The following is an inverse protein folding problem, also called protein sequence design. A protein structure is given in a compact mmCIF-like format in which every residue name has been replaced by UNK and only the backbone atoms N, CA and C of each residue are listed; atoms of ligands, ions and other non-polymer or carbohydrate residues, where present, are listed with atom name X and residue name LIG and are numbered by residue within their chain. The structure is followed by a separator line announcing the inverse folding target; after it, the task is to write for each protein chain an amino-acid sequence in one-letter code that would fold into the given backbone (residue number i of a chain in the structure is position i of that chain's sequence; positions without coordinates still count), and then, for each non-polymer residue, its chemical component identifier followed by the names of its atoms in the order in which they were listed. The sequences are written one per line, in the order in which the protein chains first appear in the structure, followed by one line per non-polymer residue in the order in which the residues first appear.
data_IF_343951790299
#
_entry.id   IF_343951790299
#
_cell.length_a   1.000
_cell.length_b   1.000
_cell.length_c   1.000
_cell.angle_alpha   90.00
_cell.angle_beta   90.00
_cell.angle_gamma   90.00
#
_symmetry.space_group_name_H-M   'P 1'
#
loop_
_entity.id
_entity.type
_entity.pdbx_description
1 polymer ?
#
# COMPACT_ATOMS: atom_id res chain seq x y z
N UNK A 1 -0.17 18.31 -53.40
CA UNK A 1 -0.68 19.72 -53.96
C UNK A 1 0.36 20.98 -53.48
N UNK A 2 0.72 22.06 -54.06
CA UNK A 2 1.43 22.83 -53.36
C UNK A 2 0.96 23.34 -52.25
N UNK A 3 -0.72 23.90 -52.35
CA UNK A 3 -1.02 24.36 -51.53
C UNK A 3 -1.08 23.75 -50.17
N UNK A 4 -0.85 22.33 -49.93
CA UNK A 4 -1.03 21.09 -48.78
C UNK A 4 0.91 21.51 -48.09
N UNK A 5 1.45 22.16 -48.69
CA UNK A 5 2.83 22.45 -47.65
C UNK A 5 2.97 23.72 -47.04
N UNK A 6 2.09 23.55 -45.57
CA UNK A 6 2.03 25.28 -44.73
C UNK A 6 3.40 25.80 -43.91
N UNK A 7 4.50 25.13 -43.91
CA UNK A 7 5.90 25.27 -43.45
C UNK A 7 6.84 25.46 -44.74
N UNK A 8 7.12 25.29 -45.74
CA UNK A 8 7.42 25.11 -47.08
C UNK A 8 8.74 24.22 -46.66
N UNK A 9 8.49 23.12 -45.77
CA UNK A 9 9.88 22.49 -45.75
C UNK A 9 9.82 21.21 -46.76
N UNK A 10 8.74 21.25 -47.48
CA UNK A 10 9.02 20.23 -48.57
C UNK A 10 8.29 18.78 -48.36
N UNK A 11 7.60 18.69 -47.38
CA UNK A 11 6.60 17.53 -47.29
C UNK A 11 5.14 18.00 -47.02
N UNK A 12 4.40 17.17 -47.80
CA UNK A 12 2.86 17.56 -47.33
C UNK A 12 2.62 17.26 -45.96
N UNK A 13 1.39 18.27 -45.85
CA UNK A 13 0.71 17.86 -44.55
C UNK A 13 -0.18 16.66 -43.61
N UNK A 14 -0.16 16.09 -45.26
CA UNK A 14 -0.79 14.79 -44.97
C UNK A 14 -0.21 13.40 -44.27
N UNK A 15 1.33 14.05 -45.06
CA UNK A 15 2.27 12.91 -44.10
C UNK A 15 3.66 13.48 -43.19
N UNK A 16 3.28 15.03 -43.06
CA UNK A 16 4.35 15.58 -42.27
C UNK A 16 3.49 15.66 -40.60
N UNK A 17 4.97 15.36 -40.14
CA UNK A 17 5.07 14.52 -38.31
C UNK A 17 5.11 16.42 -37.91
N UNK A 18 5.13 17.21 -38.37
CA UNK A 18 5.31 19.08 -37.94
C UNK A 18 4.65 19.73 -38.89
N UNK A 19 3.13 19.58 -39.13
CA UNK A 19 2.59 20.46 -39.96
C UNK A 19 2.35 22.06 -39.95
N UNK A 20 3.32 22.39 -39.41
CA UNK A 20 3.72 24.07 -39.00
C UNK A 20 4.72 24.69 -38.63
N UNK A 21 5.67 23.08 -38.79
CA UNK A 21 7.35 23.64 -38.41
C UNK A 21 7.71 22.89 -38.97
N UNK A 22 8.53 23.48 -40.12
CA UNK A 22 9.38 22.60 -41.00
C UNK A 22 10.39 21.80 -40.47
N UNK A 23 10.37 20.61 -40.89
CA UNK A 23 11.83 19.46 -40.59
C UNK A 23 11.60 18.51 -41.60
N UNK A 24 12.33 19.20 -42.81
CA UNK A 24 12.51 18.12 -44.26
C UNK A 24 13.10 16.69 -43.91
N UNK A 25 13.51 16.52 -42.65
CA UNK A 25 14.00 15.57 -42.58
C UNK A 25 13.21 14.45 -41.81
N UNK A 26 11.95 14.94 -41.61
CA UNK A 26 10.64 14.19 -40.81
C UNK A 26 11.37 13.78 -39.59
N UNK A 27 12.48 14.12 -38.65
CA UNK A 27 13.04 13.48 -37.49
C UNK A 27 11.73 12.98 -36.42
N UNK A 28 12.01 11.73 -35.75
CA UNK A 28 10.83 11.52 -35.12
C UNK A 28 11.50 10.21 -34.00
N UNK A 29 12.72 10.68 -33.11
CA UNK A 29 13.16 9.93 -32.45
C UNK A 29 12.42 8.71 -31.25
N UNK A 30 11.32 9.22 -30.83
CA UNK A 30 10.63 8.25 -30.37
C UNK A 30 9.71 7.26 -31.22
N UNK A 31 8.83 7.64 -32.36
CA UNK A 31 8.15 7.09 -33.15
C UNK A 31 6.74 7.25 -32.54
N UNK A 32 6.32 8.26 -31.95
CA UNK A 32 5.12 8.54 -31.70
C UNK A 32 4.08 9.20 -32.82
N UNK A 33 4.70 9.69 -33.96
CA UNK A 33 4.55 10.40 -35.15
C UNK A 33 4.59 11.69 -34.67
N UNK A 34 4.73 12.41 -33.93
CA UNK A 34 4.93 14.38 -33.76
C UNK A 34 6.51 13.88 -34.19
N UNK A 35 6.82 15.60 -35.00
CA UNK A 35 8.40 14.92 -35.14
C UNK A 35 9.15 15.86 -34.15
N UNK A 36 10.64 15.65 -34.28
CA UNK A 36 11.25 16.26 -33.15
C UNK A 36 10.96 17.60 -33.12
N UNK A 37 10.94 18.20 -33.87
CA UNK A 37 10.73 20.12 -34.07
C UNK A 37 9.42 20.68 -33.52
N UNK A 38 8.63 20.06 -33.26
CA UNK A 38 7.22 20.21 -32.44
C UNK A 38 6.78 19.42 -31.96
N UNK A 39 7.29 18.20 -31.22
CA UNK A 39 7.02 17.57 -30.23
C UNK A 39 7.99 18.35 -29.03
N UNK A 40 7.23 18.04 -27.98
CA UNK A 40 7.56 18.68 -26.43
C UNK A 40 8.39 17.90 -25.78
N UNK A 41 7.96 16.40 -26.17
CA UNK A 41 9.38 15.18 -25.57
C UNK A 41 9.65 14.01 -26.97
N UNK A 42 10.64 14.60 -27.21
CA UNK A 42 11.12 14.26 -28.86
C UNK A 42 11.63 12.39 -28.44
N UNK A 43 11.69 12.47 -27.06
CA UNK A 43 12.55 11.40 -26.54
C UNK A 43 11.40 10.19 -26.09
N UNK A 44 10.22 10.58 -25.56
CA UNK A 44 9.64 9.82 -25.05
C UNK A 44 7.98 9.93 -26.04
N UNK A 45 7.47 8.76 -25.84
CA UNK A 45 6.58 8.25 -27.06
C UNK A 45 5.26 8.74 -25.84
N UNK A 46 5.37 8.44 -25.00
CA UNK A 46 4.14 8.80 -24.08
C UNK A 46 4.27 10.48 -23.45
N UNK A 47 5.02 10.89 -23.91
CA UNK A 47 5.07 12.50 -23.74
C UNK A 47 4.89 12.80 -21.93
N UNK A 48 4.63 13.60 -21.07
CA UNK A 48 4.45 14.27 -20.40
C UNK A 48 3.03 14.22 -19.71
N UNK A 49 2.98 12.28 -19.66
CA UNK A 49 1.96 11.44 -19.35
C UNK A 49 1.08 12.27 -18.13
N UNK A 50 1.44 12.67 -16.85
CA UNK A 50 1.12 13.65 -15.72
C UNK A 50 0.94 14.67 -15.95
N UNK A 51 1.60 15.23 -16.92
CA UNK A 51 1.40 17.18 -16.87
C UNK A 51 1.99 17.87 -16.34
N UNK A 52 2.87 17.52 -15.63
CA UNK A 52 3.70 18.23 -14.63
C UNK A 52 5.14 19.27 -15.40
N UNK A 53 5.02 18.68 -16.58
CA UNK A 53 6.45 19.59 -17.57
C UNK A 53 7.14 19.40 -17.60
N UNK A 54 7.34 17.89 -17.05
CA UNK A 54 8.94 17.02 -17.37
C UNK A 54 8.13 15.41 -18.33
N UNK A 55 9.18 15.63 -18.80
CA UNK A 55 9.05 14.53 -20.32
C UNK A 55 8.96 12.78 -19.38
N UNK A 56 8.41 12.29 -19.79
CA UNK A 56 8.28 10.66 -18.80
C UNK A 56 9.88 10.03 -18.79
N UNK A 57 10.55 10.10 -19.90
CA UNK A 57 12.02 9.55 -20.12
C UNK A 57 13.05 10.08 -19.35
N UNK A 58 12.40 11.22 -18.71
CA UNK A 58 13.55 12.37 -17.73
C UNK A 58 12.79 12.58 -16.53
N UNK A 59 11.21 12.06 -16.44
CA UNK A 59 10.86 12.00 -14.76
C UNK A 59 11.40 11.24 -14.17
N UNK A 60 11.54 11.60 -12.67
CA UNK A 60 12.09 11.03 -11.76
C UNK A 60 10.12 9.94 -10.99
N UNK A 61 9.34 10.58 -11.00
CA UNK A 61 8.24 10.28 -11.26
C UNK A 61 6.88 10.18 -12.45
N UNK A 62 7.23 8.96 -13.26
CA UNK A 62 6.43 9.27 -14.62
C UNK A 62 5.50 9.25 -14.90
N UNK A 63 4.02 8.66 -13.78
CA UNK A 63 2.95 9.62 -13.49
C UNK A 63 2.19 9.76 -12.50
N UNK A 64 3.37 10.93 -11.77
CA UNK A 64 2.93 11.17 -10.82
C UNK A 64 3.38 12.57 -10.27
N UNK A 65 2.55 13.68 -11.07
CA UNK A 65 2.61 15.26 -11.04
C UNK A 65 3.74 15.45 -9.62
N UNK A 66 5.13 15.79 -10.07
CA UNK A 66 6.02 16.57 -9.28
C UNK A 66 6.92 17.85 -10.19
N UNK A 67 6.61 18.59 -10.37
CA UNK A 67 7.18 19.67 -11.13
C UNK A 67 8.71 20.38 -10.76
N UNK A 68 9.23 20.08 -9.15
CA UNK A 68 9.97 20.26 -8.95
C UNK A 68 11.35 19.02 -8.69
N UNK A 69 10.88 17.93 -9.20
CA UNK A 69 11.46 16.62 -9.36
C UNK A 69 12.36 16.69 -8.34
N UNK A 70 11.58 16.67 -6.84
CA UNK A 70 12.37 16.19 -5.66
C UNK A 70 13.11 14.69 -5.85
N UNK A 71 13.80 14.39 -5.12
CA UNK A 71 14.68 13.12 -4.93
C UNK A 71 15.90 13.49 -3.61
N UNK A 72 15.08 12.96 -2.21
CA UNK A 72 15.57 13.35 -1.20
C UNK A 72 16.82 12.59 -1.27
N UNK A 73 16.66 11.41 -1.16
CA UNK A 73 17.94 10.11 -1.32
C UNK A 73 18.90 9.98 -2.60
N UNK A 74 18.73 10.56 -3.15
CA UNK A 74 18.92 10.48 -4.80
C UNK A 74 19.21 9.17 -5.08
N UNK A 75 18.23 8.20 -5.28
CA UNK A 75 18.13 6.68 -5.82
C UNK A 75 17.48 7.07 -7.12
N UNK A 76 16.94 7.70 -7.37
CA UNK A 76 16.44 8.12 -8.79
C UNK A 76 15.06 8.23 -9.08
N UNK A 77 14.31 7.78 -8.20
CA UNK A 77 12.56 7.81 -8.11
C UNK A 77 12.33 8.74 -6.97
N UNK A 78 11.39 9.75 -7.32
CA UNK A 78 10.75 11.28 -6.70
C UNK A 78 10.42 11.31 -5.15
N UNK A 79 10.42 11.94 -4.48
CA UNK A 79 9.88 12.04 -3.27
C UNK A 79 8.38 11.76 -3.38
N UNK A 80 7.43 12.58 -4.09
CA UNK A 80 6.18 12.59 -4.76
C UNK A 80 5.59 10.92 -5.25
N UNK A 81 6.49 10.14 -5.52
CA UNK A 81 6.40 8.59 -5.91
C UNK A 81 7.39 7.56 -5.00
N UNK A 82 8.02 7.93 -4.60
CA UNK A 82 8.86 7.09 -3.64
C UNK A 82 8.09 6.66 -2.32
N UNK A 83 8.72 5.59 -1.51
CA UNK A 83 8.08 4.55 -0.63
C UNK A 83 8.77 4.56 0.16
N UNK A 84 9.00 4.58 1.51
CA UNK A 84 9.51 4.62 2.53
C UNK A 84 9.92 3.00 2.55
N UNK A 85 11.47 2.96 3.01
CA UNK A 85 12.16 1.78 2.65
C UNK A 85 12.47 1.90 4.40
N UNK A 86 13.18 0.47 4.99
CA UNK A 86 14.09 0.35 6.07
C UNK A 86 15.18 0.02 6.42
N UNK A 87 16.17 1.29 6.11
CA UNK A 87 17.35 1.83 5.53
C UNK A 87 18.08 2.91 6.34
N UNK A 88 17.04 3.77 7.57
CA UNK A 88 17.28 5.20 7.90
C UNK A 88 17.44 6.22 7.12
N UNK A 89 16.79 6.48 6.20
CA UNK A 89 16.59 7.25 4.94
C UNK A 89 15.30 7.44 4.70
N UNK A 90 14.93 8.98 4.44
CA UNK A 90 13.99 9.63 4.36
C UNK A 90 13.29 9.67 2.85
N UNK A 91 12.78 8.54 2.34
CA UNK A 91 12.43 8.21 0.88
C UNK A 91 11.70 9.35 0.37
N UNK A 92 10.54 9.86 1.16
CA UNK A 92 9.35 10.23 0.38
C UNK A 92 9.60 11.96 0.72
N UNK A 93 10.46 12.50 1.78
CA UNK A 93 11.13 13.50 1.59
C UNK A 93 10.15 14.12 2.60
N UNK A 94 9.18 13.89 3.21
CA UNK A 94 8.31 14.56 4.14
C UNK A 94 9.15 14.51 5.44
N UNK A 95 9.93 14.12 6.16
CA UNK A 95 10.65 15.07 6.91
C UNK A 95 10.52 13.62 8.26
N UNK A 96 9.90 12.61 8.19
CA UNK A 96 9.80 11.51 8.86
C UNK A 96 11.11 10.47 8.01
N UNK A 97 11.56 9.39 8.75
CA UNK A 97 12.49 8.63 8.45
C UNK A 97 11.60 6.91 8.94
N UNK A 98 11.61 6.14 7.87
CA UNK A 98 11.32 4.62 7.83
C UNK A 98 9.94 4.68 8.78
N UNK A 99 9.03 5.73 8.10
CA UNK A 99 7.40 6.10 8.58
C UNK A 99 6.79 4.71 7.99
N UNK A 100 5.59 4.14 8.49
CA UNK A 100 5.00 3.61 7.82
C UNK A 100 5.28 2.04 7.79
N UNK A 101 6.92 1.85 8.17
CA UNK A 101 7.78 0.70 7.45
C UNK A 101 8.45 0.06 8.62
N UNK A 102 7.91 0.64 10.22
CA UNK A 102 8.14 0.26 11.24
C UNK A 102 7.21 -1.34 11.92
N UNK A 103 8.18 -2.16 12.39
CA UNK A 103 7.43 -3.22 13.07
C UNK A 103 7.39 -2.57 14.77
N UNK A 104 6.51 -3.17 15.20
CA UNK A 104 6.54 -3.09 16.90
C UNK A 104 6.66 -4.86 17.00
N UNK A 105 7.77 -4.22 17.82
CA UNK A 105 8.82 -5.75 18.77
C UNK A 105 7.99 -5.48 20.12
N UNK A 106 8.11 -6.88 20.92
CA UNK A 106 7.53 -6.70 21.95
C UNK A 106 8.95 -7.12 23.35
N UNK A 107 9.25 -6.64 24.23
CA UNK A 107 10.36 -8.05 25.20
C UNK A 107 9.91 -8.97 25.11
N UNK A 108 10.55 -10.07 24.94
CA UNK A 108 10.78 -11.31 25.79
C UNK A 108 12.19 -11.22 26.32
N UNK A 109 11.29 -11.16 28.01
CA UNK A 109 12.21 -11.02 28.81
C UNK A 109 12.74 -12.87 29.49
N UNK A 110 11.98 -13.54 29.23
CA UNK A 110 12.63 -15.05 29.44
C UNK A 110 12.73 -15.83 28.54
N UNK A 111 12.71 -15.50 27.42
CA UNK A 111 12.98 -16.14 26.51
C UNK A 111 12.34 -17.51 25.71
N UNK A 112 10.72 -17.42 25.94
CA UNK A 112 9.88 -18.13 24.94
C UNK A 112 9.84 -18.38 24.07
N UNK A 113 9.76 -16.71 23.36
CA UNK A 113 9.37 -16.67 21.67
C UNK A 113 7.75 -15.59 21.77
N UNK A 114 7.48 -15.27 23.03
CA UNK A 114 6.89 -14.58 23.53
C UNK A 114 6.67 -13.12 24.37
N UNK A 115 6.05 -12.16 23.60
CA UNK A 115 6.73 -10.88 24.13
C UNK A 115 5.49 -10.05 24.83
N UNK A 116 5.96 -8.59 26.10
CA UNK A 116 5.37 -8.61 26.88
C UNK A 116 4.43 -7.35 26.05
N UNK A 117 3.35 -7.19 25.88
CA UNK A 117 2.26 -6.32 25.16
C UNK A 117 2.62 -4.52 25.73
N UNK A 118 3.17 -4.50 26.94
CA UNK A 118 3.31 -3.31 27.74
C UNK A 118 4.21 -2.78 27.66
N UNK A 119 5.60 -3.53 27.23
CA UNK A 119 6.95 -3.32 26.61
C UNK A 119 7.41 -3.43 25.47
N UNK A 120 7.04 -2.36 24.51
CA UNK A 120 7.02 -2.26 23.15
C UNK A 120 7.78 -1.33 22.40
N UNK A 121 8.85 -1.67 21.24
CA UNK A 121 9.36 -0.80 20.63
C UNK A 121 8.94 -0.95 19.67
N UNK A 122 9.16 0.71 18.38
CA UNK A 122 8.96 0.58 16.73
C UNK A 122 9.99 0.59 16.20
N UNK A 123 10.80 -0.28 15.93
CA UNK A 123 12.00 -0.81 14.98
C UNK A 123 11.72 -1.34 13.52
N UNK A 124 12.64 -1.19 13.12
CA UNK A 124 13.05 -1.24 11.53
C UNK A 124 13.01 -3.16 11.51
N UNK A 125 13.99 -3.47 12.38
CA UNK A 125 14.27 -5.00 12.63
C UNK A 125 14.31 -5.67 13.84
N UNK A 126 14.02 -7.00 14.11
CA UNK A 126 14.45 -7.29 15.32
C UNK A 126 15.34 -6.82 16.53
N UNK A 127 14.88 -5.75 17.13
CA UNK A 127 16.13 -5.74 18.28
C UNK A 127 16.17 -7.30 19.14
N UNK A 128 17.42 -7.86 19.36
CA UNK A 128 18.14 -8.71 20.53
C UNK A 128 17.25 -8.23 21.58
N UNK A 129 16.31 -9.62 22.01
CA UNK A 129 15.63 -9.94 23.03
C UNK A 129 14.25 -9.33 23.10
N UNK A 130 13.90 -8.82 21.62
CA UNK A 130 12.06 -8.84 21.48
C UNK A 130 11.72 -9.83 20.61
N UNK A 131 10.38 -9.83 20.17
CA UNK A 131 9.24 -10.84 19.13
C UNK A 131 8.43 -10.18 18.87
N UNK A 132 7.83 -10.74 17.42
CA UNK A 132 6.71 -9.52 16.85
C UNK A 132 5.58 -10.57 17.48
N UNK A 133 5.50 -11.62 18.81
CA UNK A 133 4.24 -11.98 19.27
C UNK A 133 4.04 -11.49 20.28
N UNK A 134 3.04 -10.57 21.03
CA UNK A 134 3.07 -9.91 21.99
C UNK A 134 1.94 -10.72 23.35
N UNK A 135 1.66 -12.08 22.74
CA UNK A 135 0.95 -13.03 23.49
C UNK A 135 0.93 -13.62 24.97
N UNK A 136 2.33 -13.21 25.88
CA UNK A 136 3.04 -13.39 26.94
C UNK A 136 1.98 -13.17 27.95
N UNK A 137 1.58 -14.25 29.02
CA UNK A 137 0.48 -13.89 29.87
C UNK A 137 1.37 -14.19 31.26
N UNK A 138 2.40 -14.28 31.35
CA UNK A 138 3.72 -14.31 32.25
C UNK A 138 5.10 -13.49 31.97
N UNK A 139 5.14 -12.52 31.72
CA UNK A 139 6.59 -11.83 31.34
C UNK A 139 7.93 -12.50 31.83
N UNK A 140 7.92 -13.29 32.41
CA UNK A 140 8.83 -13.21 33.81
C UNK A 140 8.92 -15.26 33.74
N UNK A 141 8.05 -15.63 33.25
CA UNK A 141 8.11 -17.61 33.37
C UNK A 141 8.00 -17.86 31.95
N UNK A 142 9.16 -18.70 31.42
CA UNK A 142 9.30 -19.27 29.98
C UNK A 142 8.32 -20.40 29.74
N UNK A 143 7.33 -21.04 30.76
CA UNK A 143 6.92 -21.96 30.57
C UNK A 143 4.88 -21.33 30.22
N UNK A 144 4.47 -19.81 30.77
CA UNK A 144 3.46 -19.26 30.72
C UNK A 144 3.49 -18.74 29.57
N UNK A 145 3.41 -19.43 28.62
CA UNK A 145 2.95 -19.02 27.07
C UNK A 145 1.39 -19.78 26.47
N UNK A 146 1.24 -19.05 25.81
CA UNK A 146 -0.32 -19.47 24.70
C UNK A 146 0.21 -21.01 24.03
N UNK A 147 -0.91 -21.76 24.55
CA UNK A 147 -0.52 -23.21 23.82
C UNK A 147 0.33 -24.30 24.84
N UNK A 148 0.81 -23.69 26.02
CA UNK A 148 1.56 -24.90 26.75
C UNK A 148 0.88 -24.91 27.67
N UNK A 149 1.13 -26.31 28.77
CA UNK A 149 0.71 -26.98 29.64
C UNK A 149 -0.05 -26.74 31.09
N UNK A 150 0.89 -25.63 31.27
CA UNK A 150 0.58 -24.59 32.31
C UNK A 150 -0.14 -23.30 32.22
N UNK A 151 -1.52 -22.96 32.10
CA UNK A 151 -2.50 -21.94 32.22
C UNK A 151 -1.79 -21.12 32.39
N UNK A 152 -1.85 -19.92 31.30
CA UNK A 152 -2.05 -18.48 31.78
C UNK A 152 -2.78 -18.45 33.01
N UNK A 153 -2.30 -17.88 33.98
CA UNK A 153 -3.22 -17.66 34.86
C UNK A 153 -4.35 -17.01 34.65
N UNK A 154 -5.44 -17.44 34.32
CA UNK A 154 -7.11 -16.85 34.34
C UNK A 154 -7.60 -16.17 35.17
N UNK A 155 -6.93 -14.71 35.42
CA UNK A 155 -7.40 -13.39 35.96
C UNK A 155 -8.63 -12.60 34.56
N UNK A 156 -9.72 -13.15 35.36
CA UNK A 156 -10.86 -12.50 34.70
C UNK A 156 -10.77 -11.62 33.08
N UNK A 157 -10.78 -12.29 31.97
CA UNK A 157 -10.76 -11.34 31.03
C UNK A 157 -10.20 -12.06 29.75
N UNK A 158 -10.23 -13.33 29.83
CA UNK A 158 -9.83 -14.45 28.47
C UNK A 158 -10.78 -13.33 27.12
N UNK A 159 -10.22 -12.60 26.69
CA UNK A 159 -10.67 -12.30 25.11
C UNK A 159 -11.10 -13.43 24.33
N UNK A 160 -12.25 -13.37 24.87
CA UNK A 160 -13.25 -14.26 23.59
C UNK A 160 -12.89 -13.51 22.33
N UNK A 161 -11.94 -14.22 21.43
CA UNK A 161 -12.10 -13.59 20.16
C UNK A 161 -13.04 -14.32 19.02
N UNK A 162 -14.13 -13.67 18.29
CA UNK A 162 -14.51 -14.54 17.10
C UNK A 162 -13.49 -13.68 16.00
N UNK A 163 -13.05 -14.73 14.75
CA UNK A 163 -12.11 -14.61 13.22
C UNK A 163 -13.33 -14.78 12.47
N UNK A 164 -12.98 -13.96 11.37
CA UNK A 164 -13.58 -14.77 10.19
C UNK A 164 -12.81 -14.34 8.62
N UNK A 165 -12.65 -15.07 8.09
CA UNK A 165 -11.58 -15.22 6.74
C UNK A 165 -12.48 -15.54 5.60
N UNK A 166 -11.91 -14.33 4.59
CA UNK A 166 -12.18 -14.70 3.10
C UNK A 166 -10.59 -14.25 2.50
N UNK A 167 -10.63 -15.04 1.32
CA UNK A 167 -9.70 -15.18 0.03
C UNK A 167 -10.16 -14.36 -0.93
N UNK A 168 -9.68 -13.51 -1.83
CA UNK A 168 -9.77 -13.11 -2.98
C UNK A 168 -8.36 -13.00 -3.64
N UNK A 169 -9.21 -12.33 -5.56
CA UNK A 169 -7.85 -11.96 -5.81
C UNK A 169 -8.59 -10.22 -6.59
N UNK A 170 -7.97 -9.13 -5.52
CA UNK A 170 -8.16 -8.06 -5.68
C UNK A 170 -7.60 -7.55 -7.09
N UNK A 171 -8.46 -6.93 -7.93
CA UNK A 171 -7.79 -6.28 -8.92
C UNK A 171 -8.08 -4.96 -8.33
N UNK A 172 -7.17 -4.04 -8.89
CA UNK A 172 -6.99 -2.85 -8.43
C UNK A 172 -7.76 -1.40 -9.15
N UNK A 173 -8.58 -0.65 -8.16
CA UNK A 173 -9.33 -0.09 -8.60
C UNK A 173 -11.05 -0.65 -8.29
N UNK A 174 -10.89 -2.08 -8.27
CA UNK A 174 -12.27 -2.47 -8.16
C UNK A 174 -12.64 -3.79 -7.75
N UNK A 175 -12.35 -3.56 -5.79
CA UNK A 175 -12.01 -4.56 -4.89
C UNK A 175 -12.46 -4.03 -3.47
N UNK A 176 -13.60 -4.30 -2.85
CA UNK A 176 -14.07 -4.10 -1.36
C UNK A 176 -14.31 -5.13 -0.71
N UNK A 177 -13.72 -4.85 0.69
CA UNK A 177 -13.92 -5.61 1.22
C UNK A 177 -15.15 -5.24 2.52
N UNK A 178 -16.38 -6.42 2.26
CA UNK A 178 -17.41 -5.89 2.96
C UNK A 178 -17.36 -6.83 4.14
N UNK A 179 -17.43 -6.56 5.35
CA UNK A 179 -17.64 -6.84 6.93
C UNK A 179 -19.63 -7.10 7.01
N UNK A 180 -20.31 -7.65 7.15
CA UNK A 180 -20.97 -7.98 7.56
C UNK A 180 -21.22 -8.40 9.24
N UNK A 181 -21.77 -7.63 9.92
CA UNK A 181 -21.90 -7.94 11.40
C UNK A 181 -23.05 -7.68 12.16
N UNK A 182 -22.74 -8.67 13.23
CA UNK A 182 -23.84 -8.44 14.34
C UNK A 182 -23.15 -8.50 15.62
N UNK A 183 -23.19 -7.54 16.36
CA UNK A 183 -22.54 -7.33 17.75
C UNK A 183 -23.58 -7.37 18.54
N UNK A 184 -23.60 -8.21 19.85
CA UNK A 184 -24.20 -7.80 21.29
C UNK A 184 -23.66 -7.05 22.16
N UNK A 185 -22.50 -6.54 21.75
CA UNK A 185 -22.45 -5.59 22.64
C UNK A 185 -20.89 -4.35 22.42
N UNK A 186 -20.89 -3.42 22.95
CA UNK A 186 -19.53 -2.08 22.12
C UNK A 186 -18.49 -3.46 22.04
N UNK A 187 -17.63 -3.55 20.82
CA UNK A 187 -17.34 -4.19 20.30
C UNK A 187 -15.69 -3.28 19.23
N UNK A 188 -14.39 -3.95 19.64
CA UNK A 188 -13.42 -3.87 18.88
C UNK A 188 -13.07 -4.76 17.87
N UNK A 189 -13.30 -4.24 16.69
CA UNK A 189 -13.03 -4.82 15.51
C UNK A 189 -11.27 -4.56 14.68
N UNK A 190 -10.65 -5.52 14.82
CA UNK A 190 -8.93 -5.61 13.59
C UNK A 190 -9.16 -6.00 12.38
N UNK A 191 -8.36 -5.23 11.36
CA UNK A 191 -8.52 -6.09 9.86
C UNK A 191 -7.16 -5.96 10.01
N UNK A 192 -6.51 -7.40 9.33
CA UNK A 192 -5.35 -7.93 8.76
C UNK A 192 -5.89 -8.52 7.38
N UNK A 193 -4.53 -7.88 6.73
CA UNK A 193 -5.11 -8.54 5.03
C UNK A 193 -3.22 -9.00 4.73
N UNK A 194 -3.40 -10.17 4.92
CA UNK A 194 -2.01 -11.06 4.62
C UNK A 194 -2.12 -11.63 2.93
N UNK A 195 -0.79 -11.47 2.39
CA UNK A 195 -0.64 -11.87 0.96
C UNK A 195 -1.25 -13.41 1.14
N UNK A 196 -0.44 -14.06 -0.48
CA UNK A 196 -0.77 -15.80 -0.21
C UNK A 196 0.66 -16.31 0.16
N UNK A 197 1.49 -15.88 0.42
CA UNK A 197 2.53 -16.45 1.47
C UNK A 197 2.12 -15.95 2.92
N UNK A 198 1.03 -15.30 3.25
CA UNK A 198 1.04 -15.03 5.11
C UNK A 198 1.60 -13.91 5.57
N UNK A 199 2.26 -12.60 4.50
CA UNK A 199 2.60 -12.30 4.73
C UNK A 199 1.82 -10.79 5.27
N UNK A 200 1.97 -9.63 6.15
CA UNK A 200 0.97 -8.72 6.44
C UNK A 200 1.17 -7.48 5.62
N UNK A 201 0.23 -7.31 4.53
CA UNK A 201 0.25 -6.32 3.74
C UNK A 201 -0.10 -4.92 3.89
N UNK A 202 -1.36 -5.27 5.26
CA UNK A 202 -2.33 -3.77 5.70
C UNK A 202 -2.66 -4.51 7.28
N UNK A 203 -2.58 -3.65 7.98
CA UNK A 203 -3.08 -3.67 9.36
C UNK A 203 -3.97 -3.02 10.03
N UNK A 204 -5.17 -3.00 10.27
CA UNK A 204 -5.72 -2.08 11.01
C UNK A 204 -6.48 -2.24 12.14
N UNK A 205 -6.37 -1.80 13.10
CA UNK A 205 -6.33 -2.36 14.97
C UNK A 205 -6.86 -1.30 15.56
N UNK A 206 -8.18 -1.76 16.59
CA UNK A 206 -8.84 -0.82 17.21
C UNK A 206 -9.89 -0.03 16.88
N UNK A 207 -10.61 -0.37 15.58
CA UNK A 207 -11.73 0.42 15.16
C UNK A 207 -12.96 -0.15 16.21
N UNK A 208 -13.23 1.10 17.25
CA UNK A 208 -14.05 0.79 17.81
C UNK A 208 -15.88 1.08 17.44
N UNK A 209 -16.76 -0.09 17.56
CA UNK A 209 -17.74 -0.30 16.73
C UNK A 209 -18.71 -0.10 17.91
N UNK A 210 -19.49 1.06 18.27
CA UNK A 210 -20.67 1.41 19.55
C UNK A 210 -21.59 0.44 18.85
N UNK A 211 -22.23 -0.30 19.63
CA UNK A 211 -23.55 -1.30 19.45
C UNK A 211 -24.64 -0.65 18.70
N UNK A 212 -24.62 -1.23 17.30
CA UNK A 212 -25.38 -1.30 16.56
C UNK A 212 -26.09 -3.02 16.13
N UNK A 213 -27.13 -3.01 16.50
CA UNK A 213 -27.60 -4.78 16.55
C UNK A 213 -26.87 -5.40 15.15
N UNK A 214 -26.54 -4.68 13.97
CA UNK A 214 -25.98 -5.14 13.08
C UNK A 214 -25.95 -4.21 11.87
N UNK A 215 -25.08 -4.75 10.98
CA UNK A 215 -24.56 -3.62 9.96
C UNK A 215 -23.53 -4.14 8.53
N UNK A 216 -23.38 -3.41 8.24
CA UNK A 216 -22.04 -3.65 6.47
C UNK A 216 -21.70 -2.73 7.06
N UNK A 217 -19.96 -3.34 7.06
CA UNK A 217 -18.80 -2.10 7.13
C UNK A 217 -18.12 -2.33 5.40
N UNK A 218 -17.64 -1.12 4.99
CA UNK A 218 -17.02 -1.42 3.74
C UNK A 218 -15.28 -0.71 3.38
N UNK A 219 -14.48 -1.68 3.61
CA UNK A 219 -13.08 -1.46 3.62
C UNK A 219 -12.69 -1.34 2.39
N UNK A 220 -11.83 0.32 2.02
CA UNK A 220 -11.36 0.00 0.72
C UNK A 220 -9.94 -0.60 0.61
N UNK A 221 -9.94 -1.24 -0.09
CA UNK A 221 -8.58 -2.06 -0.37
C UNK A 221 -7.86 -2.05 -2.12
N UNK A 222 -8.44 -0.86 -2.64
CA UNK A 222 -8.32 -0.34 -4.42
C UNK A 222 -7.02 -0.30 -4.44
N UNK A 223 -6.24 -0.09 -3.35
CA UNK A 223 -4.40 0.47 -3.23
C UNK A 223 -3.75 -0.77 -3.60
N UNK A 224 -4.51 -2.00 -3.42
CA UNK A 224 -3.60 -3.21 -3.02
C UNK A 224 -2.96 -3.18 -4.82
N UNK A 225 -2.11 -4.02 -5.08
CA UNK A 225 -1.56 -4.24 -6.32
C UNK A 225 -1.99 -6.04 -6.33
N UNK A 226 -3.05 -6.13 -7.88
CA UNK A 226 -3.40 -7.52 -8.37
C UNK A 226 -2.92 -8.54 -7.78
N UNK A 227 -3.30 -9.66 -7.29
CA UNK A 227 -2.39 -10.81 -6.26
C UNK A 227 -3.65 -11.06 -5.81
N UNK A 228 -3.20 -12.46 -4.61
CA UNK A 228 -4.06 -13.25 -3.84
C UNK A 228 -4.20 -12.73 -2.54
N UNK A 229 -4.76 -12.56 -1.52
CA UNK A 229 -4.80 -12.20 -0.07
C UNK A 229 -5.76 -12.60 0.18
N UNK A 230 -5.62 -12.79 1.98
CA UNK A 230 -6.35 -13.02 2.37
C UNK A 230 -7.18 -11.79 3.54
N UNK A 231 -8.25 -11.86 4.21
CA UNK A 231 -8.65 -10.45 5.13
C UNK A 231 -9.13 -11.47 6.22
N UNK A 232 -8.42 -11.09 6.90
CA UNK A 232 -8.55 -12.21 8.70
C UNK A 232 -9.35 -10.66 9.60
N UNK A 233 -10.77 -10.94 10.56
CA UNK A 233 -11.08 -9.84 10.49
C UNK A 233 -11.03 -10.81 12.54
N UNK A 234 -11.01 -9.52 13.46
CA UNK A 234 -11.27 -10.42 14.74
C UNK A 234 -11.76 -9.17 15.53
N UNK A 235 -12.93 -9.87 16.46
CA UNK A 235 -13.25 -8.76 17.29
C UNK A 235 -12.95 -8.94 18.86
N UNK A 236 -13.48 -8.52 19.23
CA UNK A 236 -13.20 -8.41 21.07
C UNK A 236 -14.33 -9.21 22.18
N UNK A 237 -15.29 -9.83 20.87
CA UNK A 237 -15.94 -10.76 21.72
C UNK A 237 -16.85 -12.00 20.73
N UNK A 238 -16.57 -13.13 21.29
CA UNK A 238 -16.69 -14.48 20.99
C UNK A 238 -18.44 -14.32 20.16
N UNK A 239 -19.67 -13.44 21.22
CA UNK A 239 -21.04 -13.68 21.19
C UNK A 239 -21.16 -13.42 19.57
N UNK A 240 -20.44 -12.31 18.95
CA UNK A 240 -20.99 -11.44 18.32
C UNK A 240 -20.57 -12.66 16.66
N UNK A 241 -20.92 -11.83 15.71
CA UNK A 241 -21.30 -12.97 14.15
C UNK A 241 -20.98 -11.70 13.24
N UNK A 242 -19.68 -12.46 12.76
CA UNK A 242 -18.92 -11.98 11.46
C UNK A 242 -19.32 -12.74 10.35
N UNK A 243 -19.58 -12.18 9.54
CA UNK A 243 -19.04 -12.61 8.19
C UNK A 243 -18.38 -11.99 6.91
N UNK A 244 -17.47 -12.24 6.66
CA UNK A 244 -16.60 -11.43 5.41
C UNK A 244 -17.12 -12.16 4.13
N UNK A 245 -17.07 -10.85 3.26
CA UNK A 245 -17.72 -11.12 2.22
C UNK A 245 -16.37 -10.48 1.49
N UNK A 246 -15.93 -10.77 0.38
CA UNK A 246 -14.93 -9.52 -0.47
C UNK A 246 -15.55 -10.02 -1.98
N UNK A 247 -15.71 -8.57 -2.25
CA UNK A 247 -16.59 -8.50 -3.26
C UNK A 247 -16.23 -7.77 -4.13
N UNK A 248 -16.30 -8.36 -5.71
CA UNK A 248 -15.51 -7.06 -6.59
C UNK A 248 -16.50 -6.19 -6.43
N UNK A 249 -16.10 -4.83 -6.76
CA UNK A 249 -17.18 -3.98 -6.90
C UNK A 249 -17.66 -4.46 -8.37
N UNK A 250 -19.20 -3.80 -8.05
CA UNK A 250 -19.78 -3.51 -9.56
C UNK A 250 -20.20 -1.85 -9.41
N UNK A 251 -19.83 -1.37 -9.98
CA UNK A 251 -20.39 0.10 -10.09
C UNK A 251 -22.49 0.18 -10.34
#
# INVERSE_FOLDING_TARGET
DPDNDIDGDGVCGDVDNCPTTGNPGQEDADNDGIGDVCDTCPNDPDNDIDGDGVCGDVDNCPTTFNPDQGDSDNDGIGDACDVEECDGIDNDGDGDIDEGVLNVYFADNDGDGYGDANNSVSECSQPPGFVLDNTDCDDANPNAYPGSEEECPSEEGAILFKSAEASAFPVPSDTLVKIEYSFSYDTTVSILIVDSQGKTVHHVSDLIYLKDTSGVYQYDVTYLSSGVYNAIITTSNSDDKLEVKILRGTN
#
